data_IF_763446832239
#
_entry.id   IF_763446832239
#
_cell.length_a   1.000
_cell.length_b   1.000
_cell.length_c   1.000
_cell.angle_alpha   90.00
_cell.angle_beta   90.00
_cell.angle_gamma   90.00
#
_symmetry.space_group_name_H-M   'P 1'
#
loop_
_entity.id
_entity.type
_entity.pdbx_description
1 polymer ?
#
# COMPACT_ATOMS: atom_id res chain seq x y z
N UNK A 1 0.89 -11.75 -36.35
CA UNK A 1 -0.18 -12.05 -35.73
C UNK A 1 -1.52 -11.25 -35.24
N UNK A 2 -2.42 -11.57 -36.05
CA UNK A 2 -3.94 -10.39 -35.95
C UNK A 2 -4.48 -11.17 -34.39
N UNK A 3 -4.18 -10.34 -33.72
CA UNK A 3 -4.63 -10.75 -32.37
C UNK A 3 -6.15 -9.65 -32.60
N UNK A 4 -7.12 -10.42 -32.28
CA UNK A 4 -8.59 -10.24 -32.22
C UNK A 4 -8.47 -9.54 -31.29
N UNK A 5 -8.89 -8.03 -31.04
CA UNK A 5 -8.61 -7.29 -29.93
C UNK A 5 -10.39 -8.32 -29.06
N UNK A 6 -9.93 -8.55 -28.39
CA UNK A 6 -11.33 -9.43 -27.55
C UNK A 6 -11.65 -8.40 -26.88
N UNK A 7 -13.15 -7.69 -27.49
CA UNK A 7 -14.18 -6.84 -26.76
C UNK A 7 -14.35 -7.36 -25.27
N UNK A 8 -13.49 -6.15 -24.56
CA UNK A 8 -14.01 -6.28 -22.92
C UNK A 8 -15.75 -5.61 -22.82
N UNK A 9 -16.26 -6.24 -23.51
CA UNK A 9 -17.37 -6.39 -23.49
C UNK A 9 -18.76 -7.47 -24.08
N UNK A 10 -17.71 -8.74 -24.28
CA UNK A 10 -18.21 -10.22 -24.54
C UNK A 10 -18.41 -10.49 -23.11
N UNK A 11 -18.76 -12.07 -23.65
CA UNK A 11 -19.52 -12.98 -22.64
C UNK A 11 -18.53 -13.87 -22.19
N UNK A 12 -17.34 -14.15 -22.97
CA UNK A 12 -15.91 -14.59 -22.61
C UNK A 12 -15.44 -13.57 -21.03
N UNK A 13 -15.22 -12.59 -21.63
CA UNK A 13 -14.82 -11.05 -20.41
C UNK A 13 -15.10 -11.46 -19.10
N UNK A 14 -16.39 -11.18 -18.98
CA UNK A 14 -17.44 -11.69 -17.72
C UNK A 14 -17.26 -12.94 -17.62
N UNK A 15 -17.45 -14.03 -17.94
CA UNK A 15 -16.79 -15.10 -17.27
C UNK A 15 -15.47 -15.46 -16.56
N UNK A 16 -14.71 -15.04 -17.59
CA UNK A 16 -13.67 -14.89 -17.50
C UNK A 16 -13.25 -13.90 -16.10
N UNK A 17 -13.99 -12.76 -15.93
CA UNK A 17 -13.57 -12.17 -14.96
C UNK A 17 -14.50 -12.46 -13.25
N UNK A 18 -15.10 -13.41 -13.72
CA UNK A 18 -16.58 -14.08 -12.66
C UNK A 18 -15.07 -14.59 -11.89
N UNK A 19 -14.48 -15.64 -12.56
CA UNK A 19 -13.71 -16.51 -12.39
C UNK A 19 -12.87 -16.30 -11.42
N UNK A 20 -12.15 -14.87 -12.03
CA UNK A 20 -10.76 -13.92 -11.82
C UNK A 20 -11.42 -13.87 -10.10
N UNK A 21 -12.76 -12.86 -9.87
CA UNK A 21 -13.16 -12.82 -8.89
C UNK A 21 -13.46 -13.93 -7.47
N UNK A 22 -13.78 -14.90 -8.37
CA UNK A 22 -14.00 -15.91 -7.18
C UNK A 22 -12.91 -16.75 -6.55
N UNK A 23 -11.95 -16.44 -7.81
CA UNK A 23 -10.25 -17.23 -7.01
C UNK A 23 -9.79 -16.20 -6.49
N UNK A 24 -9.68 -15.13 -6.39
CA UNK A 24 -8.83 -13.61 -5.58
C UNK A 24 -9.58 -13.90 -4.67
N UNK A 25 -10.91 -13.88 -3.96
CA UNK A 25 -11.80 -13.69 -3.03
C UNK A 25 -11.38 -15.13 -2.03
N UNK A 26 -11.16 -16.27 -2.61
CA UNK A 26 -10.61 -17.44 -2.25
C UNK A 26 -9.37 -17.18 -1.95
N UNK A 27 -8.46 -16.91 -2.46
CA UNK A 27 -7.24 -16.31 -1.89
C UNK A 27 -6.67 -15.75 -0.89
N UNK A 28 -7.89 -14.74 -0.37
CA UNK A 28 -7.50 -14.18 0.61
C UNK A 28 -9.09 -14.79 1.98
N UNK A 29 -9.82 -15.50 1.26
CA UNK A 29 -10.71 -16.20 2.36
C UNK A 29 -10.22 -17.60 3.18
N UNK A 30 -9.80 -18.47 1.94
CA UNK A 30 -9.12 -19.83 2.73
C UNK A 30 -7.55 -19.06 3.32
N UNK A 31 -7.85 -18.21 4.26
CA UNK A 31 -6.18 -17.27 5.40
C UNK A 31 -6.45 -18.32 6.65
N UNK A 32 -7.55 -19.94 6.75
CA UNK A 32 -7.49 -20.11 7.78
C UNK A 32 -6.94 -22.09 7.62
N UNK A 33 -6.15 -22.12 6.92
CA UNK A 33 -4.90 -23.70 6.57
C UNK A 33 -3.72 -22.95 8.08
N UNK A 34 -3.95 -22.89 9.11
CA UNK A 34 -3.19 -23.34 9.83
C UNK A 34 -1.56 -23.82 9.99
N UNK A 35 -1.25 -23.37 9.08
CA UNK A 35 0.08 -24.05 8.56
C UNK A 35 0.62 -23.61 10.04
N UNK A 36 0.87 -23.88 11.30
CA UNK A 36 1.19 -23.58 12.74
C UNK A 36 2.49 -23.08 12.38
N UNK A 37 3.35 -23.72 11.18
CA UNK A 37 4.70 -23.61 11.76
C UNK A 37 5.68 -22.16 11.02
N UNK A 38 5.07 -21.45 9.88
CA UNK A 38 5.42 -20.42 8.84
C UNK A 38 4.17 -19.43 8.55
N UNK A 39 3.83 -18.17 9.70
CA UNK A 39 2.75 -17.51 9.39
C UNK A 39 3.28 -16.52 8.34
N UNK A 40 4.94 -16.35 7.97
CA UNK A 40 4.76 -15.02 6.70
C UNK A 40 4.86 -16.41 5.38
N UNK A 41 5.09 -17.61 5.43
CA UNK A 41 4.75 -18.19 4.26
C UNK A 41 3.36 -18.21 4.15
N UNK A 42 2.72 -18.78 4.68
CA UNK A 42 1.35 -18.65 4.69
C UNK A 42 0.42 -17.27 4.19
N UNK A 43 0.98 -16.38 4.64
CA UNK A 43 1.05 -14.80 3.77
C UNK A 43 1.17 -14.30 2.69
N UNK A 44 2.31 -14.92 2.37
CA UNK A 44 3.11 -14.56 0.86
C UNK A 44 2.38 -15.54 -0.27
N UNK A 45 1.97 -17.23 0.15
CA UNK A 45 1.32 -17.96 -0.50
C UNK A 45 -0.06 -17.09 -1.04
N UNK A 46 -1.12 -16.46 -0.30
CA UNK A 46 -2.36 -15.81 -0.68
C UNK A 46 -1.84 -14.79 -1.69
N UNK A 47 -0.74 -14.49 -1.87
CA UNK A 47 -0.20 -13.21 -3.14
C UNK A 47 0.09 -14.24 -4.16
N UNK A 48 1.03 -15.16 -4.03
CA UNK A 48 0.81 -16.07 -5.31
C UNK A 48 -0.46 -16.46 -5.53
N UNK A 49 -1.08 -17.20 -5.32
CA UNK A 49 -2.62 -17.48 -5.34
C UNK A 49 -3.47 -15.94 -6.07
N UNK A 50 -3.05 -14.96 -5.38
CA UNK A 50 -3.56 -13.37 -6.19
C UNK A 50 -3.14 -13.49 -7.53
N UNK A 51 -2.03 -13.54 -7.41
CA UNK A 51 -1.24 -13.19 -8.57
C UNK A 51 -1.59 -14.14 -10.15
N UNK A 52 -1.15 -15.63 -9.46
CA UNK A 52 -2.13 -16.86 -10.57
C UNK A 52 -3.28 -15.96 -11.18
N UNK A 53 -4.39 -15.88 -10.17
CA UNK A 53 -5.53 -15.52 -10.73
C UNK A 53 -5.29 -14.18 -11.91
N UNK A 54 -4.21 -13.18 -11.38
CA UNK A 54 -4.44 -12.31 -12.42
C UNK A 54 -4.08 -12.72 -13.48
N UNK A 55 -3.29 -13.20 -13.28
CA UNK A 55 -2.12 -14.09 -14.67
C UNK A 55 -3.58 -14.85 -15.72
N UNK A 56 -4.25 -15.63 -15.25
CA UNK A 56 -5.68 -15.97 -15.78
C UNK A 56 -6.32 -15.78 -16.45
N UNK A 57 -6.95 -14.15 -15.64
CA UNK A 57 -7.56 -13.52 -16.21
C UNK A 57 -7.10 -12.73 -17.36
N UNK A 58 -5.75 -12.07 -17.69
CA UNK A 58 -5.31 -11.43 -18.48
C UNK A 58 -5.18 -12.27 -19.70
N UNK A 59 -4.70 -13.55 -19.66
CA UNK A 59 -4.16 -14.56 -20.74
C UNK A 59 -5.76 -15.01 -21.13
N UNK A 60 -6.96 -15.17 -20.54
CA UNK A 60 -7.99 -15.14 -21.16
C UNK A 60 -8.59 -13.98 -21.77
N UNK A 61 -8.16 -12.62 -21.67
CA UNK A 61 -8.72 -11.40 -22.16
C UNK A 61 -7.65 -11.18 -23.31
N UNK A 62 -6.43 -11.85 -23.83
CA UNK A 62 -5.41 -11.94 -24.61
C UNK A 62 -4.37 -10.79 -24.51
N UNK A 63 -4.30 -10.28 -23.53
CA UNK A 63 -3.08 -9.80 -22.75
C UNK A 63 -2.13 -10.61 -22.29
N UNK A 64 -1.37 -11.59 -23.27
CA UNK A 64 -0.24 -12.71 -23.02
C UNK A 64 0.62 -12.31 -22.28
N UNK A 65 1.53 -10.74 -22.94
CA UNK A 65 2.62 -10.11 -22.38
C UNK A 65 2.87 -10.42 -21.39
N UNK A 66 1.40 -9.46 -20.66
CA UNK A 66 1.36 -8.70 -18.89
C UNK A 66 0.73 -9.91 -18.40
N UNK A 67 -0.14 -11.28 -18.19
CA UNK A 67 0.28 -12.12 -18.14
C UNK A 67 1.49 -12.64 -17.55
N UNK A 68 1.81 -12.93 -18.43
CA UNK A 68 3.72 -13.55 -18.02
C UNK A 68 4.03 -12.81 -16.83
N UNK A 69 4.04 -11.29 -17.03
CA UNK A 69 4.82 -10.79 -15.98
C UNK A 69 4.30 -11.19 -14.48
N UNK A 70 2.89 -11.33 -14.50
CA UNK A 70 2.34 -11.36 -13.30
C UNK A 70 2.51 -12.87 -12.72
N UNK A 71 2.61 -14.00 -14.03
CA UNK A 71 2.94 -15.69 -13.31
C UNK A 71 4.22 -15.60 -12.80
N UNK A 72 5.45 -14.70 -13.82
CA UNK A 72 7.04 -14.75 -13.02
C UNK A 72 7.30 -14.45 -11.74
N UNK A 73 5.89 -13.21 -11.19
CA UNK A 73 5.85 -12.73 -10.14
C UNK A 73 5.33 -13.33 -9.04
N UNK A 74 4.20 -14.13 -9.49
CA UNK A 74 3.77 -15.06 -8.42
C UNK A 74 5.12 -16.90 -8.71
N UNK A 75 5.69 -16.93 -9.36
CA UNK A 75 6.94 -18.10 -9.15
C UNK A 75 7.58 -17.22 -8.50
N UNK A 76 8.22 -16.01 -8.25
CA UNK A 76 9.15 -15.91 -7.83
C UNK A 76 8.76 -15.79 -6.34
N UNK A 77 7.65 -15.12 -6.02
CA UNK A 77 6.89 -14.84 -4.64
C UNK A 77 6.74 -16.43 -4.18
N UNK A 78 6.54 -17.52 -4.62
CA UNK A 78 6.33 -18.95 -4.21
C UNK A 78 7.85 -19.25 -3.57
N UNK A 79 8.85 -19.11 -4.93
CA UNK A 79 10.21 -19.10 -4.24
C UNK A 79 10.90 -18.62 -2.72
N UNK A 80 10.31 -17.41 -2.71
CA UNK A 80 10.86 -16.56 -1.67
C UNK A 80 9.75 -17.06 -0.59
N UNK A 81 8.48 -18.06 -0.48
CA UNK A 81 7.96 -18.37 0.43
C UNK A 81 8.32 -19.70 1.14
N UNK A 82 8.97 -20.57 0.52
CA UNK A 82 9.74 -21.54 0.49
C UNK A 82 11.06 -21.35 0.91
N UNK A 83 11.89 -19.93 0.98
CA UNK A 83 12.78 -19.96 1.62
C UNK A 83 13.65 -20.22 0.43
N UNK A 84 13.42 -20.06 -0.86
CA UNK A 84 13.97 -20.09 -1.93
C UNK A 84 15.19 -18.82 -2.41
N UNK A 85 15.67 -18.66 -3.32
CA UNK A 85 15.89 -16.82 -3.73
C UNK A 85 15.83 -16.95 -5.07
N UNK A 86 14.83 -16.07 -5.66
CA UNK A 86 14.73 -15.66 -7.09
C UNK A 86 15.24 -14.34 -7.48
N UNK A 87 15.59 -14.46 -8.85
CA UNK A 87 16.63 -13.15 -9.13
C UNK A 87 15.47 -11.95 -9.36
N UNK A 88 14.65 -11.83 -9.21
CA UNK A 88 13.71 -10.75 -9.19
C UNK A 88 14.04 -9.97 -8.20
N UNK A 89 13.90 -11.02 -7.18
CA UNK A 89 14.36 -9.97 -5.99
C UNK A 89 15.77 -9.74 -5.64
N UNK A 90 16.96 -10.15 -6.55
CA UNK A 90 18.21 -9.27 -6.18
C UNK A 90 18.03 -8.39 -6.50
N UNK A 91 18.76 -7.72 -5.22
CA UNK A 91 18.81 -6.33 -5.39
C UNK A 91 20.17 -6.12 -5.67
N UNK A 92 20.75 -5.40 -6.85
CA UNK A 92 21.72 -4.75 -7.14
C UNK A 92 22.56 -3.86 -5.98
N UNK A 93 23.10 -4.08 -5.33
CA UNK A 93 23.69 -3.78 -4.18
C UNK A 93 24.61 -2.08 -4.85
N UNK A 94 24.49 -0.95 -4.79
CA UNK A 94 25.56 -0.15 -5.42
C UNK A 94 26.97 -0.23 -4.43
N UNK A 95 27.88 -0.46 -4.95
CA UNK A 95 29.15 -0.54 -4.30
C UNK A 95 29.55 0.19 -3.34
N UNK A 96 28.90 1.55 -3.74
CA UNK A 96 29.60 2.76 -2.89
C UNK A 96 28.09 2.73 -1.57
N UNK A 97 27.58 1.66 -1.25
CA UNK A 97 26.21 1.86 0.19
C UNK A 97 26.76 1.73 1.17
N UNK A 98 28.01 2.35 1.37
CA UNK A 98 28.26 2.59 2.93
C UNK A 98 27.29 3.80 3.90
N UNK A 99 26.60 3.22 3.82
CA UNK A 99 25.12 4.33 4.42
C UNK A 99 23.91 2.81 5.32
N UNK A 100 23.21 3.56 6.10
CA UNK A 100 21.81 3.16 6.66
C UNK A 100 20.81 2.72 5.40
N UNK A 101 20.29 1.43 5.71
CA UNK A 101 19.28 1.07 4.80
C UNK A 101 18.05 2.29 4.49
N UNK A 102 17.76 2.50 3.32
CA UNK A 102 16.76 2.82 3.39
C UNK A 102 15.59 2.53 4.10
N UNK A 103 14.41 3.10 4.50
CA UNK A 103 13.49 3.18 4.97
C UNK A 103 12.15 2.00 4.20
N UNK A 104 11.59 1.35 4.61
CA UNK A 104 10.78 0.33 3.81
C UNK A 104 9.59 0.68 3.20
N UNK A 105 8.70 0.21 2.22
CA UNK A 105 7.64 0.48 1.42
C UNK A 105 6.77 0.60 2.89
N UNK A 106 6.74 -0.16 3.34
CA UNK A 106 5.07 -0.66 4.58
C UNK A 106 5.83 0.96 5.68
N UNK A 107 7.01 1.45 5.63
CA UNK A 107 6.77 2.35 6.37
C UNK A 107 6.45 4.00 5.23
N UNK A 108 7.07 3.79 4.39
CA UNK A 108 6.63 5.14 3.70
C UNK A 108 4.73 4.98 3.50
N UNK A 109 4.50 3.73 3.25
CA UNK A 109 2.85 4.02 3.40
C UNK A 109 2.12 4.19 4.39
N UNK A 110 2.82 3.70 6.14
CA UNK A 110 2.32 4.23 6.49
C UNK A 110 2.60 6.31 7.02
N UNK A 111 3.35 6.09 6.71
CA UNK A 111 3.64 7.96 6.52
C UNK A 111 2.58 8.77 5.58
N UNK A 112 2.16 8.14 4.40
CA UNK A 112 1.63 8.54 3.10
C UNK A 112 -0.16 8.77 3.78
N UNK A 113 -0.42 7.81 4.78
CA UNK A 113 -1.79 7.65 5.73
C UNK A 113 -1.78 8.69 6.24
N UNK A 114 -0.97 8.42 7.38
CA UNK A 114 -0.85 9.51 8.20
C UNK A 114 -1.08 11.37 7.63
N UNK A 115 -0.27 11.67 6.58
CA UNK A 115 -0.03 12.69 6.18
C UNK A 115 -1.55 12.62 5.20
N UNK A 116 -1.86 11.93 4.99
CA UNK A 116 -3.39 12.20 4.14
C UNK A 116 -4.28 12.11 5.28
N UNK A 117 -4.45 11.48 6.36
CA UNK A 117 -4.98 11.97 7.55
C UNK A 117 -4.80 12.79 8.26
N UNK A 118 -3.91 13.37 8.43
CA UNK A 118 -3.52 15.21 8.95
C UNK A 118 -4.24 16.05 8.14
N UNK A 119 -4.63 16.13 6.51
CA UNK A 119 -5.25 16.74 5.75
C UNK A 119 -6.16 16.85 5.69
N UNK A 120 -7.23 15.92 5.80
CA UNK A 120 -8.33 15.50 6.00
C UNK A 120 -8.57 16.36 7.54
N UNK A 121 -7.85 16.03 8.59
CA UNK A 121 -8.10 16.54 9.85
C UNK A 121 -8.12 17.46 10.11
N UNK A 122 -6.90 18.48 9.27
CA UNK A 122 -6.91 19.99 9.50
C UNK A 122 -8.04 20.43 8.59
N UNK A 123 -8.52 19.71 7.72
CA UNK A 123 -9.33 20.61 6.49
C UNK A 123 -10.60 20.35 7.37
N UNK A 124 -11.11 19.28 8.11
CA UNK A 124 -12.47 18.92 8.67
C UNK A 124 -12.69 20.07 9.97
N UNK A 125 -11.59 20.38 10.89
CA UNK A 125 -11.23 20.55 11.73
C UNK A 125 -11.28 22.54 11.91
N UNK A 126 -10.43 22.31 10.69
CA UNK A 126 -10.31 24.32 10.53
C UNK A 126 -9.22 24.40 11.58
N UNK A 127 -8.13 23.35 12.26
CA UNK A 127 -6.94 23.76 13.31
C UNK A 127 -5.96 23.91 11.98
N UNK A 128 -4.81 24.94 12.85
CA UNK A 128 -3.69 24.81 12.25
C UNK A 128 -3.09 24.04 12.07
N UNK A 129 -1.62 23.74 10.82
CA UNK A 129 -1.22 22.84 10.87
C UNK A 129 -0.48 22.07 12.37
N UNK A 130 0.16 22.89 12.98
CA UNK A 130 0.19 22.82 14.23
C UNK A 130 -0.23 22.20 14.92
N UNK A 131 -1.10 22.48 15.40
CA UNK A 131 -1.82 22.39 16.32
C UNK A 131 -2.29 21.10 16.24
N UNK A 132 -2.92 20.54 15.14
CA UNK A 132 -3.29 19.13 14.50
C UNK A 132 -2.26 18.05 14.96
N UNK A 133 -0.93 18.87 14.51
CA UNK A 133 0.26 17.59 14.42
C UNK A 133 0.41 17.52 16.05
N UNK A 134 -0.13 18.35 16.94
CA UNK A 134 0.52 18.39 18.38
C UNK A 134 -0.42 17.37 18.69
N UNK A 135 -1.78 17.44 18.31
CA UNK A 135 -3.02 16.06 19.46
C UNK A 135 -2.74 15.30 18.40
N UNK A 136 -2.03 14.98 17.34
CA UNK A 136 -2.04 13.66 17.15
C UNK A 136 -1.09 13.57 18.04
N UNK A 137 0.21 13.96 17.85
CA UNK A 137 1.33 13.16 19.19
C UNK A 137 0.83 12.72 20.07
N UNK A 138 0.03 14.01 20.93
CA UNK A 138 -0.43 13.62 22.34
C UNK A 138 -1.65 12.57 22.73
N UNK A 139 -2.02 12.11 21.33
CA UNK A 139 -3.29 10.79 21.09
C UNK A 139 -2.31 9.68 20.70
N UNK A 140 -1.62 9.67 19.63
CA UNK A 140 -0.91 8.60 19.49
C UNK A 140 1.02 8.50 18.93
N UNK A 141 1.40 9.50 19.63
CA UNK A 141 3.26 9.64 19.41
C UNK A 141 3.75 8.23 19.73
N UNK A 142 3.10 7.31 20.44
CA UNK A 142 4.00 6.10 20.89
C UNK A 142 3.84 5.17 19.74
N UNK A 143 2.81 4.84 19.39
CA UNK A 143 2.56 4.12 17.94
C UNK A 143 3.44 4.61 16.84
N UNK A 144 3.07 5.90 16.59
CA UNK A 144 3.80 6.86 15.46
C UNK A 144 5.54 7.23 15.55
N UNK A 145 6.02 7.11 16.94
CA UNK A 145 7.29 6.88 16.94
C UNK A 145 8.26 5.53 16.51
N UNK A 146 7.07 4.63 15.74
CA UNK A 146 8.19 3.27 15.31
C UNK A 146 8.17 3.35 14.17
N UNK A 147 7.40 4.79 13.10
CA UNK A 147 7.81 5.15 12.32
C UNK A 147 9.54 5.78 11.68
N UNK A 148 9.99 6.35 12.90
CA UNK A 148 11.09 7.23 13.37
C UNK A 148 12.71 6.62 13.04
N UNK A 149 13.57 7.20 12.86
CA UNK A 149 14.72 7.12 12.88
C UNK A 149 15.40 7.39 14.05
N UNK A 150 15.63 6.08 14.43
CA UNK A 150 16.77 6.35 15.98
C UNK A 150 17.27 8.24 16.12
N UNK A 151 17.11 8.69 17.37
CA UNK A 151 17.51 10.17 17.59
C UNK A 151 16.23 11.25 16.72
N UNK A 152 15.53 11.02 16.24
CA UNK A 152 14.93 11.45 15.18
C UNK A 152 13.47 12.30 16.13
N UNK A 153 13.06 13.45 15.96
CA UNK A 153 12.20 14.03 16.57
C UNK A 153 10.36 13.97 15.97
N UNK A 154 9.48 13.33 16.51
CA UNK A 154 8.44 12.84 15.83
C UNK A 154 7.41 14.13 15.03
N UNK A 155 7.68 15.39 15.94
CA UNK A 155 7.07 16.57 15.05
C UNK A 155 7.54 17.03 14.14
N UNK A 156 8.82 17.33 14.22
CA UNK A 156 9.68 17.50 13.25
C UNK A 156 9.70 16.74 12.09
N UNK A 157 9.97 15.18 12.02
CA UNK A 157 9.59 14.25 11.33
C UNK A 157 8.35 14.49 10.53
N UNK A 158 7.10 14.46 11.04
CA UNK A 158 5.68 14.55 10.88
C UNK A 158 5.89 16.07 9.38
N UNK A 159 6.35 17.05 10.32
CA UNK A 159 6.15 18.41 9.07
C UNK A 159 7.36 18.06 7.84
N UNK A 160 8.33 17.25 8.14
CA UNK A 160 9.13 17.24 6.21
C UNK A 160 8.53 16.17 5.70
N UNK A 161 7.56 14.87 6.26
CA UNK A 161 7.40 14.48 5.83
C UNK A 161 5.66 14.63 4.91
N UNK A 162 4.69 15.80 5.58
CA UNK A 162 3.88 16.51 4.78
C UNK A 162 4.56 17.02 3.76
N UNK A 163 6.08 17.80 4.30
CA UNK A 163 6.18 19.15 2.68
C UNK A 163 6.73 18.08 1.84
N UNK A 164 7.24 16.99 2.19
CA UNK A 164 7.78 16.08 0.79
C UNK A 164 6.37 15.32 0.30
N UNK A 165 5.66 14.93 0.74
CA UNK A 165 4.69 14.63 0.12
C UNK A 165 3.89 15.67 -0.57
N UNK A 166 3.59 16.81 -0.56
CA UNK A 166 2.80 17.90 -0.96
C UNK A 166 3.81 18.25 -2.10
N UNK A 167 5.62 18.45 -2.04
CA UNK A 167 6.02 18.91 -3.04
C UNK A 167 7.24 17.49 -4.09
N UNK A 168 5.71 16.34 -3.86
CA UNK A 168 6.40 15.25 -4.82
C UNK A 168 7.88 14.80 -4.80
N UNK A 169 8.82 15.07 -3.16
CA UNK A 169 9.99 14.98 -3.39
C UNK A 169 10.24 12.94 -2.89
N UNK A 170 8.62 12.30 -2.49
CA UNK A 170 9.09 10.98 -1.93
C UNK A 170 9.38 9.95 -2.68
N UNK A 171 10.68 9.59 -2.65
CA UNK A 171 10.97 8.50 -3.87
C UNK A 171 9.78 7.19 -4.13
N UNK A 172 9.35 6.77 -3.23
CA UNK A 172 8.94 5.71 -2.98
C UNK A 172 7.25 5.79 -3.76
N UNK A 173 7.08 5.84 -4.97
CA UNK A 173 6.16 6.12 -5.75
C UNK A 173 4.83 5.70 -5.78
N UNK A 174 4.81 4.33 -4.93
CA UNK A 174 3.34 3.49 -4.21
C UNK A 174 3.02 4.53 -3.40
N UNK A 175 3.89 5.09 -2.12
CA UNK A 175 3.47 5.62 -1.41
C UNK A 175 3.10 6.90 -1.51
N UNK A 176 3.20 7.26 -2.95
CA UNK A 176 3.39 8.67 -3.23
C UNK A 176 1.83 8.80 -3.94
N UNK A 177 1.83 7.88 -4.45
CA UNK A 177 0.64 7.60 -5.37
C UNK A 177 -0.65 7.41 -4.46
N UNK A 178 -0.46 6.49 -3.16
CA UNK A 178 -1.57 6.44 -2.43
C UNK A 178 -1.84 7.92 -1.88
N UNK A 179 -1.28 8.82 -1.52
CA UNK A 179 -1.34 10.24 -0.93
C UNK A 179 -1.88 11.19 -1.67
N UNK A 180 -1.54 10.91 -3.01
CA UNK A 180 -1.91 11.86 -4.25
C UNK A 180 -3.68 11.60 -4.36
N UNK A 181 -3.78 10.28 -4.49
CA UNK A 181 -4.98 9.53 -4.56
C UNK A 181 -6.25 10.22 -3.47
N UNK A 182 -5.67 9.95 -2.79
CA UNK A 182 -6.35 10.30 -1.41
C UNK A 182 -6.21 12.09 -0.95
N UNK A 183 -5.38 13.17 -1.52
CA UNK A 183 -5.82 14.28 -1.80
C UNK A 183 -6.27 14.36 -2.45
N UNK A 184 -6.91 13.87 -4.04
CA UNK A 184 -7.80 14.07 -4.73
C UNK A 184 -9.37 13.78 -4.41
N UNK A 185 -9.01 12.75 -4.03
CA UNK A 185 -10.50 12.51 -3.28
C UNK A 185 -11.09 13.42 -2.38
N UNK A 186 -9.95 14.36 -1.28
CA UNK A 186 -10.25 15.48 -0.33
C UNK A 186 -10.76 16.38 -0.99
N UNK A 187 -10.61 17.01 -2.22
CA UNK A 187 -11.05 18.06 -2.95
C UNK A 187 -12.41 17.67 -2.89
N UNK A 188 -12.69 16.47 -3.43
CA UNK A 188 -14.21 16.18 -3.71
C UNK A 188 -15.32 16.24 -2.58
N UNK A 189 -14.48 15.77 -1.49
CA UNK A 189 -15.27 15.90 -0.28
C UNK A 189 -15.61 17.10 0.37
N UNK A 190 -14.55 17.76 0.11
CA UNK A 190 -14.75 19.22 0.85
C UNK A 190 -16.07 20.19 0.32
N UNK A 191 -16.70 19.30 -1.12
CA UNK A 191 -17.91 19.81 -1.56
C UNK A 191 -19.13 19.21 -0.98
N UNK A 192 -18.98 17.63 -0.69
CA UNK A 192 -20.09 17.07 -0.47
C UNK A 192 -20.15 16.60 0.87
N UNK A 193 -19.48 17.22 1.73
CA UNK A 193 -19.73 16.51 3.22
C UNK A 193 -19.40 17.74 4.32
N UNK A 194 -20.17 17.26 4.95
CA UNK A 194 -19.35 18.58 6.45
C UNK A 194 -17.92 18.13 7.03
N UNK A 195 -17.74 19.70 7.48
CA UNK A 195 -16.28 19.74 8.69
C UNK A 195 -16.35 18.59 9.25
N UNK A 196 -17.12 18.19 9.85
CA UNK A 196 -17.23 16.88 10.95
C UNK A 196 -16.97 15.60 10.72
N UNK A 197 -17.49 15.35 9.19
CA UNK A 197 -17.33 14.35 8.96
C UNK A 197 -15.91 13.72 7.87
N UNK A 198 -15.79 14.90 7.04
CA UNK A 198 -14.43 14.95 6.59
C UNK A 198 -13.34 14.74 8.23
N UNK A 199 -13.29 15.48 9.24
CA UNK A 199 -12.29 15.38 10.35
C UNK A 199 -12.67 14.24 10.92
N UNK A 200 -13.21 13.46 10.94
CA UNK A 200 -14.01 12.19 11.62
C UNK A 200 -13.07 11.27 9.96
N UNK A 201 -13.73 11.51 9.42
CA UNK A 201 -12.30 10.65 8.38
C UNK A 201 -10.98 10.88 8.19
N UNK A 202 -10.51 11.95 9.28
CA UNK A 202 -8.95 12.41 9.18
C UNK A 202 -8.46 11.13 10.24
N UNK A 203 -9.30 11.43 11.45
CA UNK A 203 -8.94 10.77 12.28
C UNK A 203 -9.22 9.23 12.24
N UNK A 204 -9.73 8.70 11.80
CA UNK A 204 -9.70 7.18 11.10
C UNK A 204 -8.59 6.61 10.47
N UNK A 205 -8.00 7.70 9.27
CA UNK A 205 -7.00 7.37 8.45
C UNK A 205 -5.80 7.91 9.55
N UNK A 206 -5.71 8.73 10.35
CA UNK A 206 -4.46 8.70 11.25
C UNK A 206 -4.43 7.50 12.33
N UNK A 207 -5.82 6.74 12.94
CA UNK A 207 -5.25 5.79 13.65
C UNK A 207 -5.48 4.68 12.72
N UNK A 208 -5.95 4.48 11.80
CA UNK A 208 -5.12 3.27 11.01
C UNK A 208 -3.50 3.33 10.29
N UNK A 209 -3.29 4.77 10.43
CA UNK A 209 -2.12 4.52 10.20
C UNK A 209 -0.77 4.50 11.58
N UNK A 210 -1.17 4.90 12.62
CA UNK A 210 -0.64 4.91 14.21
C UNK A 210 -0.49 2.88 14.17
N UNK A 211 -2.01 2.60 13.86
CA UNK A 211 -1.46 0.85 14.33
C UNK A 211 -0.77 -0.01 13.30
N UNK A 212 -1.06 0.36 11.80
CA UNK A 212 -0.10 0.04 11.26
C UNK A 212 1.62 0.02 11.37
N UNK A 213 1.74 1.35 11.81
CA UNK A 213 2.97 1.73 12.52
C UNK A 213 3.45 0.86 13.98
N UNK A 214 2.36 -0.01 14.35
CA UNK A 214 2.82 -0.91 15.27
C UNK A 214 3.54 -2.33 14.72
N UNK A 215 3.03 -2.75 13.31
CA UNK A 215 3.67 -3.60 12.61
C UNK A 215 4.46 -3.50 12.15
N UNK A 216 5.51 -2.59 12.30
CA UNK A 216 6.22 -2.92 11.60
C UNK A 216 7.75 -3.11 11.52
N UNK A 217 8.46 -3.50 11.35
CA UNK A 217 9.89 -4.71 11.90
C UNK A 217 10.62 -3.99 12.19
#
# INVERSE_FOLDING_TARGET
>A
MNGKDQSLSGPEFFAAWDSFTDEVALAFEIGGLDVVDSPLATKQMRYVAANVAIWKLLNAIGRKETAEKFFELAEALQDVAVGLPHPLFSVERPQSAGGRRPDTSAVWRARASLCAGLAYFIAGSGLDPEAAIALVIKEHGKKLSKMLRPGAELKKSIRTWMKSFETDDVQNVVALSNYKRTIIELKTAKSNFSGTDIKQAGERLIARAAERAMDLP
#
